data_IF_669319273545
#
_entry.id   IF_669319273545
#
_cell.length_a   1.000
_cell.length_b   1.000
_cell.length_c   1.000
_cell.angle_alpha   90.00
_cell.angle_beta   90.00
_cell.angle_gamma   90.00
#
_symmetry.space_group_name_H-M   'P 1'
#
loop_
_entity.id
_entity.type
_entity.pdbx_description
1 polymer ?
#
# COMPACT_ATOMS: atom_id res chain seq x y z
N UNK A 1 -4.09 21.98 -5.42
CA UNK A 1 -2.51 21.64 -4.59
C UNK A 1 -2.58 21.40 -5.55
N UNK A 2 -0.75 21.36 -6.46
CA UNK A 2 -0.41 20.50 -7.34
C UNK A 2 0.67 20.04 -6.47
N UNK A 3 0.82 18.77 -7.00
CA UNK A 3 2.18 17.70 -6.45
C UNK A 3 2.72 17.31 -7.29
N UNK A 4 4.25 17.64 -7.49
CA UNK A 4 5.44 17.40 -8.27
C UNK A 4 6.10 16.26 -7.45
N UNK A 5 6.52 15.09 -8.57
CA UNK A 5 7.42 14.00 -7.75
C UNK A 5 7.77 13.23 -9.15
N UNK A 6 9.25 13.50 -9.10
CA UNK A 6 10.25 12.72 -10.36
C UNK A 6 10.16 11.31 -10.39
N UNK A 7 8.70 10.46 -11.24
CA UNK A 7 8.96 8.90 -11.06
C UNK A 7 10.13 8.54 -11.49
N UNK A 8 10.65 7.77 -10.80
CA UNK A 8 11.58 6.88 -11.57
C UNK A 8 11.05 5.43 -11.66
N UNK A 9 12.04 4.24 -12.81
CA UNK A 9 11.55 3.71 -13.59
C UNK A 9 10.83 2.40 -12.93
N UNK A 10 10.52 2.54 -10.79
CA UNK A 10 10.07 1.50 -9.79
C UNK A 10 9.20 0.85 -11.15
N UNK A 11 7.94 2.14 -11.21
CA UNK A 11 6.40 1.42 -11.43
C UNK A 11 5.97 1.19 -12.62
N UNK A 12 7.11 2.20 -13.59
CA UNK A 12 6.61 1.86 -15.16
C UNK A 12 7.39 1.91 -15.90
N UNK A 13 7.64 1.26 -16.70
CA UNK A 13 8.46 1.09 -18.13
C UNK A 13 7.68 2.04 -19.32
N UNK A 14 7.13 2.92 -19.45
CA UNK A 14 6.31 3.38 -20.90
C UNK A 14 5.00 4.25 -20.11
N UNK A 15 5.53 5.22 -21.36
CA UNK A 15 4.54 6.34 -20.50
C UNK A 15 2.93 6.39 -19.85
N UNK A 16 2.27 5.06 -20.77
CA UNK A 16 0.88 4.81 -20.60
C UNK A 16 0.51 4.26 -19.06
N UNK A 17 1.38 3.72 -18.75
CA UNK A 17 1.78 3.18 -16.99
C UNK A 17 2.33 4.08 -16.09
N UNK A 18 2.84 5.30 -16.33
CA UNK A 18 3.23 6.69 -16.24
C UNK A 18 2.27 7.18 -15.60
N UNK A 19 0.79 7.61 -16.74
CA UNK A 19 0.18 8.37 -16.34
C UNK A 19 -0.99 7.65 -15.99
N UNK A 20 -0.76 6.19 -15.75
CA UNK A 20 -2.22 5.21 -14.41
C UNK A 20 -1.21 5.54 -13.32
N UNK A 21 -0.56 5.36 -13.17
CA UNK A 21 0.01 5.79 -11.59
C UNK A 21 -0.07 7.48 -11.30
N UNK A 22 -0.18 8.25 -12.36
CA UNK A 22 -0.27 9.57 -11.87
C UNK A 22 -1.61 9.98 -11.39
N UNK A 23 -2.91 8.67 -12.39
CA UNK A 23 -4.57 8.90 -12.09
C UNK A 23 -4.37 8.68 -10.81
N UNK A 24 -4.00 7.32 -10.31
CA UNK A 24 -3.92 6.79 -9.07
C UNK A 24 -3.71 7.29 -7.90
N UNK A 25 -2.55 8.45 -8.14
CA UNK A 25 -2.10 9.61 -7.33
C UNK A 25 -3.54 10.58 -6.84
N UNK A 26 -3.37 11.07 -8.05
CA UNK A 26 -4.95 11.95 -7.96
C UNK A 26 -6.33 11.15 -6.82
N UNK A 27 -6.49 10.41 -7.46
CA UNK A 27 -7.60 9.69 -6.95
C UNK A 27 -7.50 9.33 -5.74
N UNK A 28 -6.08 9.11 -5.37
CA UNK A 28 -6.16 8.82 -3.65
C UNK A 28 -6.15 10.18 -3.02
N UNK A 29 -5.42 11.25 -3.43
CA UNK A 29 -6.17 12.86 -3.20
C UNK A 29 -7.81 13.10 -3.32
N UNK A 30 -8.20 12.85 -4.21
CA UNK A 30 -9.60 13.22 -4.35
C UNK A 30 -10.74 12.72 -3.29
N UNK A 31 -10.03 11.12 -3.15
CA UNK A 31 -10.72 10.22 -2.15
C UNK A 31 -10.63 10.87 -0.38
N UNK A 32 -8.87 11.60 0.10
CA UNK A 32 -9.19 11.97 1.01
C UNK A 32 -9.54 13.26 1.19
N UNK A 33 -10.12 14.05 0.52
CA UNK A 33 -10.75 15.33 0.39
C UNK A 33 -11.90 15.52 0.73
N UNK A 34 -12.56 14.50 0.20
CA UNK A 34 -14.37 14.13 0.39
C UNK A 34 -14.76 12.75 1.17
N UNK A 35 -14.47 13.26 2.30
CA UNK A 35 -14.59 11.73 3.43
C UNK A 35 -16.33 12.10 3.79
N UNK A 36 -16.90 11.47 4.17
CA UNK A 36 -18.63 11.37 4.74
C UNK A 36 -18.25 10.34 6.23
N UNK A 37 -18.29 11.08 7.27
CA UNK A 37 -18.53 10.02 8.44
C UNK A 37 -20.17 10.33 9.27
N UNK A 38 -20.34 8.85 9.73
CA UNK A 38 -22.11 8.81 10.38
C UNK A 38 -21.95 7.97 11.72
N UNK A 39 -22.86 8.08 12.35
CA UNK A 39 -23.04 7.12 13.75
C UNK A 39 -24.49 6.98 13.72
N UNK A 40 -25.02 5.88 14.18
CA UNK A 40 -26.35 5.45 14.35
C UNK A 40 -26.02 4.40 15.30
N UNK A 41 -27.32 3.26 15.41
CA UNK A 41 -27.56 2.16 15.84
C UNK A 41 -27.91 1.03 15.16
N UNK A 42 -27.48 0.91 13.92
CA UNK A 42 -27.36 0.32 12.33
C UNK A 42 -26.52 -0.82 12.89
N UNK A 43 -26.61 -2.33 12.44
CA UNK A 43 -26.66 -3.52 12.59
C UNK A 43 -26.07 -4.06 11.53
N UNK A 44 -26.70 -3.98 10.35
CA UNK A 44 -26.87 -4.35 9.09
C UNK A 44 -25.50 -4.01 8.19
N UNK A 45 -25.07 -2.81 7.96
CA UNK A 45 -24.24 -2.20 7.76
C UNK A 45 -22.89 -2.36 7.80
N UNK A 46 -22.07 -2.76 6.91
CA UNK A 46 -20.79 -3.27 6.93
C UNK A 46 -19.71 -2.99 5.72
N UNK A 47 -18.38 -2.70 6.18
CA UNK A 47 -16.97 -2.20 5.59
C UNK A 47 -17.49 -3.10 4.23
N UNK A 48 -17.50 -2.32 2.72
CA UNK A 48 -17.79 -2.70 1.61
C UNK A 48 -19.01 -2.95 1.21
N UNK A 49 -20.15 -2.56 1.97
CA UNK A 49 -21.66 -2.20 1.39
C UNK A 49 -21.44 -1.29 1.13
N UNK A 50 -22.93 -0.41 -0.20
CA UNK A 50 -23.26 0.65 -0.28
C UNK A 50 -24.72 0.80 0.35
N UNK A 51 -25.37 2.44 0.39
CA UNK A 51 -26.49 2.98 1.35
C UNK A 51 -26.89 4.20 0.34
N UNK A 52 -28.33 4.53 0.61
CA UNK A 52 -28.95 5.71 0.03
C UNK A 52 -29.42 6.44 1.06
N UNK A 53 -28.38 7.35 1.53
CA UNK A 53 -29.18 8.92 2.73
C UNK A 53 -30.37 9.48 2.20
N UNK A 54 -31.36 8.91 3.01
CA UNK A 54 -32.47 9.76 2.82
C UNK A 54 -32.70 10.46 3.67
N UNK A 55 -33.93 11.54 3.52
CA UNK A 55 -34.13 12.67 4.75
C UNK A 55 -33.44 13.18 5.33
N UNK A 56 -31.92 13.45 4.93
CA UNK A 56 -31.25 14.08 5.46
C UNK A 56 -31.12 15.67 4.59
N UNK A 57 -31.30 16.78 5.77
CA UNK A 57 -31.44 18.08 5.53
C UNK A 57 -30.07 18.69 4.53
N UNK A 58 -28.91 18.58 4.83
CA UNK A 58 -27.68 18.74 4.03
C UNK A 58 -27.99 18.08 2.79
N UNK A 59 -28.23 17.04 2.36
CA UNK A 59 -28.55 16.31 1.10
C UNK A 59 -29.35 16.53 0.74
N UNK A 60 -30.51 17.13 0.58
CA UNK A 60 -31.95 17.54 0.18
C UNK A 60 -32.40 17.79 -1.26
N UNK A 61 -30.98 19.20 -1.41
CA UNK A 61 -31.20 19.29 -2.71
C UNK A 61 -30.21 18.48 -3.54
N UNK A 62 -29.49 17.62 -2.90
CA UNK A 62 -28.49 16.33 -3.89
C UNK A 62 -29.51 15.53 -4.31
N UNK A 63 -28.55 15.31 -6.16
CA UNK A 63 -29.45 14.31 -6.70
C UNK A 63 -29.18 13.17 -5.89
N UNK A 64 -29.97 12.00 -6.77
CA UNK A 64 -29.99 10.65 -5.95
C UNK A 64 -28.76 10.16 -6.22
N UNK A 65 -27.86 10.33 -7.14
CA UNK A 65 -26.52 9.65 -6.88
C UNK A 65 -25.29 10.03 -6.17
N UNK A 66 -25.48 11.81 -5.73
CA UNK A 66 -24.76 12.57 -4.75
C UNK A 66 -25.45 11.79 -3.65
N UNK A 67 -26.72 11.15 -2.92
CA UNK A 67 -27.05 10.51 -2.07
C UNK A 67 -26.23 9.17 -1.45
N UNK A 68 -25.66 8.80 -2.90
CA UNK A 68 -25.53 7.09 -2.49
C UNK A 68 -23.83 7.02 -2.11
N UNK A 69 -23.51 6.41 -0.94
CA UNK A 69 -22.39 6.49 -0.22
C UNK A 69 -21.69 4.81 0.03
N UNK A 70 -20.45 4.32 -0.13
CA UNK A 70 -20.24 3.04 -0.36
C UNK A 70 -19.12 3.46 1.36
N UNK A 71 -19.57 2.38 2.70
CA UNK A 71 -18.88 2.24 3.62
C UNK A 71 -17.61 1.62 3.50
N UNK A 72 -16.20 2.72 3.70
CA UNK A 72 -14.77 2.07 4.00
C UNK A 72 -14.25 2.07 5.03
N UNK A 73 -15.17 1.79 5.59
CA UNK A 73 -14.85 2.05 7.24
C UNK A 73 -16.04 1.78 8.15
N UNK A 74 -15.90 0.96 9.67
CA UNK A 74 -16.90 0.93 10.55
C UNK A 74 -16.27 0.54 11.86
N UNK A 75 -16.40 1.24 12.89
CA UNK A 75 -15.91 1.24 14.74
C UNK A 75 -17.26 0.87 15.05
N UNK A 76 -17.18 -0.38 15.97
CA UNK A 76 -18.54 -0.87 16.70
C UNK A 76 -18.40 -1.29 18.31
N UNK A 77 -19.09 -0.30 18.93
CA UNK A 77 -19.09 -0.41 20.30
C UNK A 77 -20.79 -1.01 20.91
N UNK A 78 -20.34 -2.02 21.22
CA UNK A 78 -21.12 -2.87 21.70
C UNK A 78 -21.47 -2.89 23.47
N UNK A 79 -22.22 -2.60 24.12
CA UNK A 79 -22.41 -3.25 25.75
C UNK A 79 -23.16 -4.80 25.93
N UNK A 80 -22.60 -5.23 26.66
CA UNK A 80 -23.21 -6.17 27.01
C UNK A 80 -23.50 -6.01 28.31
N UNK A 81 -24.57 -6.57 28.03
CA UNK A 81 -26.05 -6.63 29.57
C UNK A 81 -25.70 -8.08 30.21
N UNK A 82 -24.69 -7.72 30.92
CA UNK A 82 -23.65 -8.96 32.06
C UNK A 82 -24.89 -9.07 33.42
N UNK A 83 -25.58 -10.22 33.67
CA UNK A 83 -26.01 -10.35 34.79
C UNK A 83 -25.45 -9.64 36.29
N UNK A 84 -25.99 -9.03 37.57
CA UNK A 84 -25.59 -8.31 38.11
C UNK A 84 -24.10 -9.15 38.67
N UNK A 85 -24.58 -10.39 39.11
CA UNK A 85 -23.76 -11.39 40.02
C UNK A 85 -22.65 -11.84 38.89
N UNK A 86 -22.77 -11.83 38.04
CA UNK A 86 -21.83 -12.29 36.78
C UNK A 86 -20.55 -11.09 36.64
N UNK A 87 -21.05 -9.74 36.31
CA UNK A 87 -20.39 -8.30 36.56
C UNK A 87 -19.73 -8.35 37.52
N UNK A 88 -20.34 -8.60 39.02
CA UNK A 88 -19.64 -8.43 40.68
C UNK A 88 -18.18 -9.41 40.48
N UNK A 89 -18.88 -10.85 40.28
CA UNK A 89 -17.74 -11.93 40.23
C UNK A 89 -16.22 -11.34 39.04
N UNK A 90 -16.76 -10.80 37.66
CA UNK A 90 -15.63 -10.35 36.78
C UNK A 90 -14.86 -9.34 37.21
N UNK A 91 -15.65 -8.78 38.20
CA UNK A 91 -14.86 -7.38 38.68
C UNK A 91 -13.37 -7.63 40.04
N UNK A 92 -14.12 -8.71 40.74
CA UNK A 92 -13.39 -9.38 41.54
C UNK A 92 -12.17 -10.03 41.15
N UNK A 93 -12.38 -10.96 40.12
CA UNK A 93 -11.35 -12.17 39.49
C UNK A 93 -11.05 -11.73 38.38
N UNK A 94 -10.92 -10.36 37.70
CA UNK A 94 -9.98 -10.36 36.37
C UNK A 94 -10.49 -8.41 36.06
N UNK A 95 -10.80 -7.73 36.87
CA UNK A 95 -10.65 -6.46 36.76
C UNK A 95 -9.86 -5.80 35.35
N UNK A 96 -8.84 -6.13 35.00
CA UNK A 96 -8.12 -5.38 33.61
C UNK A 96 -8.96 -6.15 32.47
N UNK A 97 -10.10 -7.24 32.55
CA UNK A 97 -10.71 -7.58 31.49
C UNK A 97 -11.69 -6.56 31.26
N UNK A 98 -12.15 -6.26 32.42
CA UNK A 98 -13.37 -5.10 32.57
C UNK A 98 -12.79 -3.56 31.83
N UNK A 99 -11.33 -3.24 32.30
CA UNK A 99 -10.69 -2.45 31.98
C UNK A 99 -10.23 -2.37 30.82
N UNK A 100 -10.67 -2.81 29.58
CA UNK A 100 -10.42 -3.19 28.18
C UNK A 100 -11.18 -2.77 27.23
N UNK A 101 -12.16 -1.87 27.75
CA UNK A 101 -13.33 -1.56 26.58
C UNK A 101 -12.11 0.15 26.06
N UNK A 102 -11.61 -0.76 25.56
CA UNK A 102 -10.85 0.53 23.96
C UNK A 102 -11.56 1.77 23.77
N UNK A 103 -10.49 2.71 24.37
CA UNK A 103 -11.14 3.88 24.45
C UNK A 103 -10.64 4.52 23.09
N UNK A 104 -11.36 4.42 21.95
CA UNK A 104 -11.25 4.22 20.72
C UNK A 104 -11.54 5.95 21.09
N UNK A 105 -10.95 6.79 20.06
CA UNK A 105 -11.41 8.56 20.34
C UNK A 105 -12.59 8.70 19.85
N UNK A 106 -13.16 7.65 18.85
CA UNK A 106 -14.54 7.88 18.65
C UNK A 106 -15.73 7.36 20.36
N UNK A 107 -15.57 8.89 20.85
CA UNK A 107 -16.63 9.39 21.21
C UNK A 107 -18.17 8.88 20.42
N UNK A 108 -19.05 8.85 20.65
CA UNK A 108 -20.19 8.79 19.77
C UNK A 108 -20.37 10.13 19.92
N UNK A 109 -21.09 10.71 18.69
CA UNK A 109 -21.48 12.10 18.67
C UNK A 109 -22.33 12.29 19.76
N UNK A 110 -21.97 13.43 20.74
CA UNK A 110 -22.26 13.51 21.99
C UNK A 110 -24.11 13.47 21.81
N UNK A 111 -24.74 12.30 22.02
CA UNK A 111 -26.44 12.29 22.55
C UNK A 111 -26.48 11.89 24.07
N UNK A 112 -27.02 13.11 24.44
CA UNK A 112 -27.86 13.56 25.71
C UNK A 112 -28.14 12.22 25.83
N UNK A 113 -28.61 11.43 25.11
CA UNK A 113 -29.14 9.63 25.26
C UNK A 113 -28.69 8.50 26.20
N UNK A 114 -29.29 7.98 27.11
CA UNK A 114 -28.85 6.96 27.24
C UNK A 114 -28.01 5.64 26.77
N UNK A 115 -26.72 5.77 27.05
CA UNK A 115 -25.84 5.48 25.75
C UNK A 115 -26.38 3.65 24.78
N UNK A 116 -26.91 3.65 24.00
CA UNK A 116 -27.25 2.32 23.21
C UNK A 116 -26.39 1.76 24.11
N UNK A 117 -27.03 0.32 23.68
CA UNK A 117 -26.31 -1.02 23.88
C UNK A 117 -25.44 -1.14 22.82
N UNK A 118 -26.04 -0.90 21.67
CA UNK A 118 -25.04 -1.08 20.18
C UNK A 118 -25.15 0.37 19.91
N UNK A 119 -23.82 0.90 19.17
CA UNK A 119 -23.71 2.32 18.67
C UNK A 119 -22.49 1.91 17.36
N UNK A 120 -22.88 2.56 16.14
CA UNK A 120 -21.52 2.29 14.89
C UNK A 120 -21.34 3.38 14.62
N UNK A 121 -20.00 3.80 14.06
CA UNK A 121 -19.70 4.62 13.65
C UNK A 121 -19.16 3.77 12.45
N UNK A 122 -19.39 5.06 11.15
CA UNK A 122 -18.86 4.62 9.83
C UNK A 122 -18.34 5.61 8.91
N UNK A 123 -17.26 5.59 8.57
CA UNK A 123 -16.70 5.92 7.28
C UNK A 123 -17.26 5.68 6.18
N UNK A 124 -17.46 6.80 5.18
CA UNK A 124 -17.97 6.60 4.10
C UNK A 124 -17.40 7.63 2.72
N UNK A 125 -17.60 6.85 1.61
CA UNK A 125 -17.27 7.97 0.42
C UNK A 125 -18.37 7.50 -0.69
N UNK A 126 -18.77 9.11 -1.23
CA UNK A 126 -19.86 8.60 -2.41
C UNK A 126 -19.67 7.84 -3.71
N UNK A 127 -20.90 7.22 -3.75
CA UNK A 127 -20.33 6.27 -4.77
C UNK A 127 -19.55 6.39 -5.90
N UNK A 128 -20.12 7.53 -6.56
CA UNK A 128 -19.21 7.67 -7.93
C UNK A 128 -17.71 8.00 -8.08
N UNK A 129 -17.08 8.03 -6.89
CA UNK A 129 -15.47 8.37 -6.61
C UNK A 129 -14.65 6.99 -6.55
N UNK A 130 -13.53 7.29 -7.45
CA UNK A 130 -13.20 5.26 -6.96
C UNK A 130 -12.33 5.49 -5.82
N UNK A 131 -12.50 4.06 -5.02
CA UNK A 131 -11.62 3.69 -4.23
C UNK A 131 -10.29 3.50 -4.21
N UNK A 132 -9.44 4.11 -4.25
CA UNK A 132 -8.28 4.26 -4.51
C UNK A 132 -7.25 4.03 -3.29
N UNK A 133 -6.48 3.24 -3.21
CA UNK A 133 -5.23 3.05 -1.74
C UNK A 133 -4.69 4.40 -1.61
N UNK A 134 -4.30 3.94 -0.52
CA UNK A 134 -3.40 5.63 -0.14
C UNK A 134 -2.11 5.44 -1.14
N UNK A 135 -1.76 6.38 -1.52
CA UNK A 135 -0.76 6.39 -2.24
C UNK A 135 0.78 6.45 -1.51
N UNK A 136 0.78 7.08 -0.35
CA UNK A 136 2.41 7.15 0.01
C UNK A 136 2.61 7.56 1.42
N UNK A 137 3.27 7.44 2.57
CA UNK A 137 3.21 7.21 3.75
C UNK A 137 2.77 6.60 4.57
N UNK A 138 2.14 4.69 3.92
CA UNK A 138 1.64 3.81 4.76
C UNK A 138 2.86 2.94 5.39
N UNK A 139 2.56 2.02 6.13
CA UNK A 139 3.66 0.60 6.36
C UNK A 139 4.13 -0.01 4.73
N UNK A 140 2.98 0.15 4.10
CA UNK A 140 3.30 -0.35 2.76
C UNK A 140 3.80 0.08 1.95
N UNK A 141 4.64 1.09 1.96
CA UNK A 141 5.26 2.29 1.06
C UNK A 141 6.49 1.47 0.64
N UNK A 142 7.27 2.04 -0.07
CA UNK A 142 8.20 1.49 -1.13
C UNK A 142 9.56 0.99 -0.11
N UNK A 143 9.40 0.29 -0.77
CA UNK A 143 10.95 -0.45 0.40
C UNK A 143 12.48 0.30 -0.02
N UNK A 144 12.91 1.17 0.61
CA UNK A 144 13.76 2.09 0.66
C UNK A 144 15.74 1.07 0.93
N UNK A 145 16.39 1.30 -0.21
CA UNK A 145 17.71 0.68 0.33
C UNK A 145 18.68 1.93 0.81
N UNK A 146 18.76 1.92 2.51
CA UNK A 146 19.46 3.52 3.11
C UNK A 146 20.94 3.76 2.50
N UNK A 147 21.91 2.14 1.79
CA UNK A 147 23.06 3.03 1.21
C UNK A 147 23.26 1.42 0.59
N UNK A 148 24.78 1.76 0.03
CA UNK A 148 25.18 0.70 -0.38
C UNK A 148 25.54 -0.88 -0.13
N UNK A 149 25.61 -1.61 -0.63
CA UNK A 149 25.54 -3.14 -0.47
C UNK A 149 26.89 -3.51 -1.26
N UNK A 150 27.03 -4.74 -1.07
CA UNK A 150 28.30 -5.12 -1.54
C UNK A 150 27.30 -6.94 -2.15
N UNK A 151 27.88 -7.44 -3.64
CA UNK A 151 27.35 -8.11 -4.14
C UNK A 151 28.46 -9.64 -5.01
N UNK A 152 27.82 -10.67 -4.80
CA UNK A 152 28.94 -11.54 -5.77
C UNK A 152 28.44 -11.18 -7.14
N UNK A 153 29.67 -11.09 -8.04
CA UNK A 153 29.20 -10.91 -9.71
C UNK A 153 29.22 -12.62 -10.33
N UNK A 154 28.70 -12.67 -11.33
CA UNK A 154 27.95 -14.32 -11.06
C UNK A 154 27.38 -14.06 -12.59
N UNK A 155 27.59 -15.42 -13.49
CA UNK A 155 27.71 -15.42 -14.97
C UNK A 155 26.91 -17.32 -15.13
N UNK A 156 26.72 -17.39 -16.07
CA UNK A 156 26.14 -18.93 -16.08
C UNK A 156 26.33 -19.65 -15.82
N UNK A 157 25.92 -21.19 -15.60
CA UNK A 157 26.11 -22.41 -14.95
C UNK A 157 26.93 -23.53 -15.46
N UNK A 158 26.88 -22.47 -16.64
CA UNK A 158 27.77 -23.74 -17.78
C UNK A 158 28.27 -22.94 -18.78
N UNK A 159 29.72 -23.25 -18.88
CA UNK A 159 30.19 -22.34 -20.30
C UNK A 159 29.60 -22.51 -21.64
N UNK A 160 29.30 -21.84 -21.71
CA UNK A 160 28.29 -21.42 -22.87
C UNK A 160 29.43 -20.49 -24.84
N UNK A 161 28.93 -21.28 -25.76
CA UNK A 161 29.87 -20.37 -26.56
C UNK A 161 30.22 -19.13 -27.02
N UNK A 162 29.48 -18.21 -26.07
CA UNK A 162 29.76 -16.43 -25.97
C UNK A 162 30.30 -16.28 -24.46
N UNK A 163 31.00 -17.41 -23.63
CA UNK A 163 31.24 -16.84 -22.82
C UNK A 163 32.70 -17.35 -22.72
N UNK A 164 33.55 -16.69 -22.33
CA UNK A 164 35.17 -17.31 -22.01
C UNK A 164 34.48 -17.42 -19.83
N UNK A 165 35.07 -18.76 -19.81
CA UNK A 165 34.80 -19.03 -18.31
C UNK A 165 34.55 -17.73 -17.05
N UNK A 166 35.31 -17.19 -17.28
CA UNK A 166 35.68 -16.11 -16.58
C UNK A 166 34.63 -14.66 -16.90
N UNK A 167 34.42 -14.61 -18.06
CA UNK A 167 33.97 -13.04 -17.91
C UNK A 167 32.71 -12.68 -18.74
N UNK A 168 31.00 -12.58 -17.71
CA UNK A 168 29.89 -12.61 -18.42
C UNK A 168 29.26 -11.00 -19.01
N UNK A 169 29.13 -10.48 -19.72
CA UNK A 169 28.95 -9.17 -20.26
C UNK A 169 27.75 -9.51 -21.15
N UNK A 170 27.40 -7.70 -21.45
CA UNK A 170 26.52 -7.44 -22.77
C UNK A 170 27.25 -6.49 -23.58
N UNK A 171 26.43 -6.20 -24.46
CA UNK A 171 26.87 -4.73 -25.74
C UNK A 171 27.42 -3.83 -24.78
N UNK A 172 26.86 -3.65 -23.86
CA UNK A 172 26.43 -2.12 -22.63
C UNK A 172 27.58 -2.63 -21.83
N UNK A 173 28.49 -3.77 -21.60
CA UNK A 173 29.76 -3.98 -20.43
C UNK A 173 29.08 -4.08 -18.99
N UNK A 174 27.61 -4.26 -19.34
CA UNK A 174 26.50 -4.67 -17.87
C UNK A 174 27.12 -6.02 -16.82
N UNK A 175 26.30 -5.93 -16.23
CA UNK A 175 27.12 -7.32 -15.06
C UNK A 175 25.93 -8.15 -14.43
N UNK A 176 25.63 -9.19 -14.21
CA UNK A 176 24.87 -9.49 -13.38
C UNK A 176 25.53 -10.06 -11.89
N UNK A 177 24.29 -10.00 -10.65
CA UNK A 177 25.22 -10.15 -9.74
C UNK A 177 24.18 -10.32 -8.65
N UNK A 178 24.67 -11.81 -7.95
CA UNK A 178 24.16 -11.87 -6.69
C UNK A 178 24.24 -11.38 -5.21
N UNK A 179 23.08 -10.93 -4.48
CA UNK A 179 22.91 -9.97 -3.26
C UNK A 179 23.05 -10.95 -2.13
N UNK A 180 24.20 -11.06 -0.93
CA UNK A 180 24.21 -11.45 0.10
C UNK A 180 22.67 -12.13 0.93
N UNK A 181 21.74 -11.00 0.40
CA UNK A 181 20.66 -11.23 1.59
C UNK A 181 19.42 -12.50 0.49
N UNK A 182 19.81 -12.91 -0.70
CA UNK A 182 19.20 -13.51 -1.71
C UNK A 182 19.46 -15.04 -1.11
N UNK A 183 18.42 -15.83 -0.66
CA UNK A 183 18.23 -16.97 -0.18
C UNK A 183 17.70 -18.08 -1.11
N UNK A 184 18.52 -18.78 -1.17
CA UNK A 184 17.72 -20.16 -2.68
C UNK A 184 16.20 -20.49 -2.13
N UNK A 185 15.74 -21.11 -0.50
CA UNK A 185 14.90 -21.23 -0.49
C UNK A 185 14.00 -20.04 -0.78
N UNK A 186 14.09 -19.00 -0.55
CA UNK A 186 12.97 -17.90 -1.44
C UNK A 186 12.96 -17.80 -2.58
N UNK A 187 13.82 -18.16 -3.29
CA UNK A 187 13.99 -17.60 -4.51
C UNK A 187 14.13 -19.14 -5.68
N UNK A 188 13.19 -20.04 -5.54
CA UNK A 188 13.35 -21.73 -5.77
C UNK A 188 13.56 -21.32 -7.40
N UNK A 189 12.80 -20.48 -8.27
CA UNK A 189 13.37 -20.57 -9.36
C UNK A 189 14.00 -19.47 -9.97
N UNK A 190 14.05 -18.12 -9.83
CA UNK A 190 15.09 -17.28 -9.97
C UNK A 190 15.41 -16.36 -8.80
N UNK A 191 16.37 -15.91 -8.84
CA UNK A 191 17.00 -14.67 -7.98
C UNK A 191 17.90 -15.62 -7.19
N UNK A 192 18.49 -16.48 -6.65
CA UNK A 192 19.65 -16.91 -5.44
C UNK A 192 20.37 -18.33 -5.89
N UNK A 193 20.46 -18.59 -7.05
CA UNK A 193 21.16 -19.75 -7.65
C UNK A 193 23.37 -19.55 -8.07
N UNK A 194 23.78 -18.73 -7.55
CA UNK A 194 24.44 -17.92 -7.88
C UNK A 194 25.27 -18.06 -9.92
N UNK A 195 24.23 -17.81 -10.72
CA UNK A 195 23.85 -18.00 -11.88
C UNK A 195 23.29 -17.20 -12.73
N UNK A 196 22.95 -17.01 -14.14
CA UNK A 196 23.07 -15.65 -14.53
C UNK A 196 21.37 -15.59 -14.57
N UNK A 197 20.95 -15.70 -13.63
CA UNK A 197 19.25 -15.60 -13.56
C UNK A 197 19.45 -15.21 -11.95
N UNK A 198 20.19 -15.07 -11.28
CA UNK A 198 20.25 -14.23 -10.07
C UNK A 198 20.30 -13.13 -9.97
N UNK A 199 19.71 -12.16 -10.70
CA UNK A 199 19.80 -10.81 -11.43
C UNK A 199 19.62 -10.30 -12.39
N UNK A 200 19.10 -9.04 -12.82
CA UNK A 200 18.75 -8.16 -14.01
C UNK A 200 20.31 -8.25 -14.40
N UNK A 201 20.35 -6.89 -15.73
CA UNK A 201 21.38 -6.82 -15.82
C UNK A 201 22.15 -5.16 -15.30
N UNK A 202 23.47 -5.06 -14.38
CA UNK A 202 23.31 -3.75 -13.80
C UNK A 202 24.76 -3.15 -14.29
N UNK A 203 24.40 -2.03 -14.57
CA UNK A 203 25.41 -0.26 -15.24
C UNK A 203 26.59 -0.74 -14.22
N UNK A 204 27.32 -0.73 -14.67
CA UNK A 204 28.91 -0.63 -13.96
C UNK A 204 29.61 0.84 -14.51
N UNK A 205 30.01 1.86 -12.81
CA UNK A 205 30.57 2.93 -13.06
C UNK A 205 32.03 2.55 -13.61
N UNK A 206 32.13 3.45 -14.87
CA UNK A 206 33.70 3.31 -14.84
C UNK A 206 34.32 4.81 -14.78
N UNK A 207 35.78 4.57 -14.28
CA UNK A 207 36.24 6.00 -13.87
C UNK A 207 36.17 7.24 -15.05
N UNK A 208 35.76 6.87 -16.61
CA UNK A 208 35.37 7.98 -18.11
C UNK A 208 34.59 6.99 -18.71
N UNK A 209 33.48 7.85 -19.33
CA UNK A 209 32.46 7.23 -20.48
C UNK A 209 32.56 8.14 -21.13
N UNK A 210 32.51 8.12 -22.24
CA UNK A 210 32.57 8.71 -23.34
C UNK A 210 32.13 8.37 -24.44
N UNK A 211 31.20 8.87 -25.69
CA UNK A 211 30.43 8.29 -26.81
C UNK A 211 31.86 7.90 -27.70
N UNK A 212 31.41 6.48 -27.85
CA UNK A 212 32.91 5.81 -28.50
C UNK A 212 33.27 6.94 -29.86
N UNK A 213 34.39 6.73 -29.47
CA UNK A 213 35.20 7.49 -30.91
C UNK A 213 35.57 6.57 -31.50
N UNK A 214 34.32 6.43 -33.38
CA UNK A 214 34.96 5.69 -34.46
C UNK A 214 36.58 6.10 -34.62
N UNK A 215 37.36 5.20 -34.30
CA UNK A 215 38.43 5.33 -34.69
C UNK A 215 38.74 5.12 -36.25
N UNK A 216 38.45 5.90 -37.31
CA UNK A 216 38.96 6.11 -38.60
C UNK A 216 40.24 5.26 -38.61
N UNK A 217 40.64 4.20 -39.73
CA UNK A 217 41.46 3.74 -39.97
C UNK A 217 42.38 4.84 -40.85
N UNK A 218 43.44 5.63 -40.36
CA UNK A 218 44.53 6.64 -41.18
C UNK A 218 44.93 5.43 -41.99
N UNK A 219 44.64 5.71 -43.19
CA UNK A 219 45.51 5.75 -44.02
C UNK A 219 46.61 4.48 -44.66
#
# INVERSE_FOLDING_TARGET
MQDYDPQGLYYAGDAEQLARYAQLRQQAYDAQAKQFEGGGTLRGLTAGQWFRLDEHPAHETDSPQHREFVVTGQTLQARNNLPQDLAQQLKLAAPSLLAGGLATDAAPFASDQPAAPFTTRIQAQRRGIPLTPAYAGTDHAKPTSLGVQTATVVGPAEPTDQVADEIYTDAQSRIKVQFHWQRPQEHPQFGANLDDKSSCWLRVAMPNAGAMAVASPFG
#
